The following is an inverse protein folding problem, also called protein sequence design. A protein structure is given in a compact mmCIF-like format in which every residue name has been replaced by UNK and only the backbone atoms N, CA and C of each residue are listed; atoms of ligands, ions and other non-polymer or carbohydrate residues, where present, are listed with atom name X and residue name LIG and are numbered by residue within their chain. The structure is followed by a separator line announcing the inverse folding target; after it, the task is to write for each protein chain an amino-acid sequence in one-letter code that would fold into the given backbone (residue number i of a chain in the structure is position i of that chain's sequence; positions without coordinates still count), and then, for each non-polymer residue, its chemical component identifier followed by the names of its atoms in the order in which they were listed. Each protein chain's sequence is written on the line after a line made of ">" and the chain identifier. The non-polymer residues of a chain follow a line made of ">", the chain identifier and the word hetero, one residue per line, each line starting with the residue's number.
data_IF_910312178216
#
_entry.id   IF_910312178216
#
_cell.length_a   1.000
_cell.length_b   1.000
_cell.length_c   1.000
_cell.angle_alpha   90.00
_cell.angle_beta   90.00
_cell.angle_gamma   90.00
#
_symmetry.space_group_name_H-M   'P 1'
#
loop_
_entity.id
_entity.type
_entity.pdbx_description
1 polymer ?
#
# COMPACT_ATOMS: atom_id res chain seq x y z
N UNK A 1 -32.14 1.19 3.32
CA UNK A 1 -31.46 2.14 3.00
C UNK A 1 -29.63 0.96 3.84
N UNK A 2 -29.18 0.56 2.45
CA UNK A 2 -27.75 0.00 2.77
C UNK A 2 -26.72 1.24 2.81
N UNK A 3 -26.26 1.66 3.46
CA UNK A 3 -25.33 2.54 3.22
C UNK A 3 -24.05 2.21 2.58
N UNK A 4 -23.37 2.73 1.81
CA UNK A 4 -22.45 2.47 1.23
C UNK A 4 -21.02 2.13 2.06
N UNK A 5 -20.17 1.15 1.92
CA UNK A 5 -18.97 1.07 2.46
C UNK A 5 -18.19 1.53 1.88
N UNK A 6 -17.61 2.28 3.03
CA UNK A 6 -16.38 3.42 2.92
C UNK A 6 -15.54 2.99 3.92
N UNK A 7 -14.59 2.90 3.39
CA UNK A 7 -13.58 2.26 3.42
C UNK A 7 -12.57 3.11 4.38
N UNK A 8 -12.48 3.68 5.87
CA UNK A 8 -12.26 4.49 6.67
C UNK A 8 -10.21 3.82 6.78
N UNK A 9 -9.32 4.63 6.51
CA UNK A 9 -8.22 4.05 6.51
C UNK A 9 -7.27 4.47 7.97
N UNK A 10 -8.65 5.09 8.91
CA UNK A 10 -7.98 5.39 10.55
C UNK A 10 -8.71 4.74 11.42
N UNK A 11 -8.58 3.73 12.17
CA UNK A 11 -8.93 2.80 13.19
C UNK A 11 -7.72 2.02 13.80
N UNK A 12 -6.75 2.49 14.46
CA UNK A 12 -6.58 2.13 15.70
C UNK A 12 -5.70 3.24 16.76
N UNK A 13 -6.38 3.33 17.90
CA UNK A 13 -5.51 4.14 19.36
C UNK A 13 -4.63 2.95 19.58
N UNK A 14 -3.60 3.11 18.96
CA UNK A 14 -2.19 2.87 19.95
C UNK A 14 -1.47 3.62 21.00
N UNK A 15 -2.11 3.92 22.35
CA UNK A 15 -1.37 4.82 23.24
C UNK A 15 -0.27 4.43 23.43
N UNK A 16 1.05 5.30 23.20
CA UNK A 16 2.91 5.30 23.63
C UNK A 16 3.10 4.37 23.40
N UNK A 17 4.36 5.32 22.65
CA UNK A 17 5.46 4.87 22.39
C UNK A 17 6.34 6.20 22.46
N UNK A 18 6.73 6.75 23.63
CA UNK A 18 7.76 8.32 23.55
C UNK A 18 9.21 7.31 22.95
N UNK A 19 9.58 7.82 21.31
CA UNK A 19 11.27 7.94 20.81
C UNK A 19 11.44 8.76 20.11
N UNK A 20 12.18 10.25 20.73
CA UNK A 20 12.70 10.85 20.35
C UNK A 20 12.40 11.17 18.96
N UNK A 21 12.09 12.85 18.68
CA UNK A 21 12.04 13.72 17.67
C UNK A 21 12.84 13.36 16.55
N UNK A 22 12.89 12.68 15.38
CA UNK A 22 13.44 12.58 14.06
C UNK A 22 12.83 12.66 13.23
N UNK A 23 12.22 13.52 12.36
CA UNK A 23 11.14 13.50 10.73
C UNK A 23 10.70 12.56 10.71
N UNK A 24 9.29 12.46 11.00
CA UNK A 24 8.05 11.89 10.76
C UNK A 24 7.80 12.32 9.12
N UNK A 25 8.22 12.62 7.98
CA UNK A 25 8.21 12.71 6.59
C UNK A 25 6.73 12.47 6.74
N UNK A 26 5.56 13.69 6.43
CA UNK A 26 4.54 13.57 6.24
C UNK A 26 4.38 12.92 4.49
N UNK A 27 4.25 11.75 5.12
CA UNK A 27 4.15 10.63 3.38
C UNK A 27 2.84 10.77 2.46
N UNK A 28 3.13 11.52 1.64
CA UNK A 28 2.03 12.14 0.77
C UNK A 28 1.39 10.55 0.24
N UNK A 29 0.02 11.28 0.91
CA UNK A 29 -1.15 10.02 0.60
C UNK A 29 -1.81 10.14 -0.40
N UNK A 30 -2.15 9.28 -1.33
CA UNK A 30 -2.23 9.32 -2.71
C UNK A 30 -3.66 8.44 -2.48
N UNK A 31 -4.92 8.83 -2.19
CA UNK A 31 -6.10 7.68 -2.53
C UNK A 31 -6.66 7.58 -4.28
N UNK A 32 -6.36 5.97 -4.63
CA UNK A 32 -7.51 5.46 -5.75
C UNK A 32 -7.98 4.63 -5.70
N UNK A 33 -9.13 4.52 -6.70
CA UNK A 33 -10.16 3.63 -6.31
C UNK A 33 -9.89 2.47 -7.10
N UNK A 34 -9.90 1.11 -6.70
CA UNK A 34 -9.50 -0.24 -7.13
C UNK A 34 -10.89 -1.15 -7.29
N UNK A 35 -10.76 -1.97 -8.11
CA UNK A 35 -12.25 -2.86 -8.34
C UNK A 35 -12.09 -3.64 -6.93
N UNK A 36 -13.57 -4.03 -6.67
CA UNK A 36 -13.48 -5.36 -5.43
C UNK A 36 -12.74 -6.20 -5.91
N UNK A 37 -12.36 -7.14 -6.79
CA UNK A 37 -11.56 -8.31 -6.83
C UNK A 37 -9.95 -7.90 -6.50
N UNK A 38 -9.62 -6.80 -7.27
CA UNK A 38 -8.42 -6.31 -6.68
C UNK A 38 -7.87 -6.22 -5.51
N UNK A 39 -9.08 -5.25 -4.76
CA UNK A 39 -8.62 -4.86 -3.17
C UNK A 39 -8.84 -6.58 -2.09
N UNK A 40 -9.60 -7.28 -2.57
CA UNK A 40 -9.76 -8.82 -2.72
C UNK A 40 -8.54 -9.75 -2.71
N UNK A 41 -8.08 -9.57 -3.67
CA UNK A 41 -6.33 -10.04 -3.86
C UNK A 41 -5.16 -9.47 -3.18
N UNK A 42 -5.16 -7.98 -3.07
CA UNK A 42 -3.99 -7.10 -1.78
C UNK A 42 -4.67 -8.23 -0.79
N UNK A 43 -5.89 -8.14 -0.03
CA UNK A 43 -5.89 -8.73 0.98
C UNK A 43 -5.56 -9.99 1.35
N UNK A 44 -5.82 -11.29 0.40
CA UNK A 44 -5.19 -12.68 0.53
C UNK A 44 -3.66 -12.39 0.73
N UNK A 45 -3.02 -11.21 -0.63
CA UNK A 45 -1.73 -11.44 -0.14
C UNK A 45 -0.97 -10.72 1.09
N UNK A 46 -1.72 -10.04 1.76
CA UNK A 46 -1.38 -9.28 2.70
C UNK A 46 -1.46 -9.92 4.20
N UNK A 47 -2.19 -11.00 3.75
CA UNK A 47 -2.40 -11.96 5.14
C UNK A 47 -1.27 -13.28 4.61
N UNK A 48 -1.54 -13.27 3.84
CA UNK A 48 -0.14 -14.23 3.46
C UNK A 48 1.01 -14.19 3.65
N UNK A 49 1.47 -13.05 3.62
CA UNK A 49 2.68 -12.34 3.62
C UNK A 49 2.77 -11.54 4.84
N UNK A 50 1.72 -11.33 6.02
CA UNK A 50 1.76 -10.61 7.77
C UNK A 50 2.74 -9.38 7.55
N UNK A 51 1.77 -8.63 6.13
CA UNK A 51 1.88 -7.59 5.92
C UNK A 51 0.36 -6.41 5.96
N UNK A 52 0.82 -5.28 6.01
CA UNK A 52 -0.04 -4.40 5.91
C UNK A 52 -0.92 -4.34 4.44
N UNK A 53 -1.98 -3.97 4.15
CA UNK A 53 -2.31 -3.92 2.56
C UNK A 53 -1.46 -3.15 2.11
N UNK A 54 -1.03 -1.52 2.60
CA UNK A 54 -0.32 -0.55 2.31
C UNK A 54 1.26 -0.92 1.69
N UNK A 55 1.46 -1.76 2.35
CA UNK A 55 2.83 -2.71 2.35
C UNK A 55 2.76 -3.04 1.54
N UNK A 56 2.22 -4.24 1.11
CA UNK A 56 1.70 -5.12 -0.14
C UNK A 56 1.82 -4.43 -1.16
N UNK A 57 0.84 -3.51 -1.17
CA UNK A 57 0.55 -2.61 -2.57
C UNK A 57 2.03 -1.77 -3.14
N UNK A 58 3.02 -1.15 -2.09
CA UNK A 58 4.01 -0.45 -2.48
C UNK A 58 5.14 -1.55 -3.07
N UNK A 59 5.07 -2.72 -2.15
CA UNK A 59 5.79 -3.69 -2.80
C UNK A 59 5.64 -4.15 -4.23
N UNK A 60 4.30 -4.13 -4.50
CA UNK A 60 4.24 -4.42 -6.04
C UNK A 60 4.24 -4.01 -6.87
N UNK A 61 4.04 -2.38 -6.36
CA UNK A 61 3.98 -1.35 -7.35
C UNK A 61 5.87 -1.03 -7.76
N UNK A 62 6.36 -1.44 -6.29
CA UNK A 62 8.49 -1.44 -7.01
C UNK A 62 8.88 -2.18 -7.61
N UNK A 63 8.10 -3.58 -8.00
CA UNK A 63 8.78 -4.65 -8.45
C UNK A 63 8.17 -4.46 -9.94
N UNK A 64 6.58 -3.42 -9.89
CA UNK A 64 6.49 -3.66 -10.96
C UNK A 64 6.97 -2.29 -11.68
N UNK A 65 7.78 -1.59 -11.20
CA UNK A 65 8.37 -0.49 -11.83
C UNK A 65 9.72 -0.64 -12.27
N UNK A 66 10.70 -1.92 -11.02
CA UNK A 66 11.55 -2.37 -11.39
C UNK A 66 11.66 -3.29 -12.73
N UNK A 67 10.79 -4.19 -13.04
CA UNK A 67 10.96 -5.30 -14.25
C UNK A 67 10.50 -4.00 -15.35
N UNK A 68 9.54 -2.91 -15.72
CA UNK A 68 10.01 -2.26 -16.37
C UNK A 68 10.55 -1.11 -16.56
N UNK A 69 11.69 -1.07 -16.25
CA UNK A 69 12.71 -0.46 -16.09
C UNK A 69 14.04 -1.54 -16.57
N UNK A 70 14.09 -2.25 -16.42
CA UNK A 70 14.81 -3.10 -16.83
C UNK A 70 14.66 -3.98 -18.55
N UNK A 71 13.08 -3.72 -18.96
CA UNK A 71 12.51 -4.22 -19.90
C UNK A 71 12.87 -2.98 -20.93
N UNK A 72 13.02 -1.73 -20.09
CA UNK A 72 13.04 -0.71 -21.03
C UNK A 72 15.11 -0.87 -21.48
N UNK A 73 15.66 -0.94 -20.07
CA UNK A 73 17.21 -0.99 -20.36
C UNK A 73 17.72 -1.66 -21.53
N UNK A 74 17.24 -3.16 -21.59
CA UNK A 74 16.93 -4.15 -22.51
C UNK A 74 16.84 -3.88 -24.06
N UNK A 75 16.20 -3.00 -24.14
CA UNK A 75 15.53 -2.36 -25.47
C UNK A 75 16.59 -0.85 -25.78
N UNK A 76 17.65 -0.98 -25.30
CA UNK A 76 18.67 0.36 -25.64
C UNK A 76 19.49 -0.15 -25.84
N UNK A 77 20.14 -1.43 -25.93
CA UNK A 77 21.71 -1.88 -25.85
C UNK A 77 22.08 -2.37 -27.64
#
# INVERSE_FOLDING_TARGET
>A
MAGEPVVSLNDRKHEEQDVDDAEEQKATTVSFKLQPSVIKAIDEISDAEFRSRSGSVRMALAQFIASRKKAGDELGS
#
